data_IF_498311008042
#
_entry.id   IF_498311008042
#
_cell.length_a   1.000
_cell.length_b   1.000
_cell.length_c   1.000
_cell.angle_alpha   90.00
_cell.angle_beta   90.00
_cell.angle_gamma   90.00
#
_symmetry.space_group_name_H-M   'P 1'
#
loop_
_entity.id
_entity.type
_entity.pdbx_description
1 polymer ?
#
# COMPACT_ATOMS: atom_id res chain seq x y z
N UNK A 1 11.15 3.29 16.33
CA UNK A 1 10.40 2.38 15.06
C UNK A 1 9.91 2.72 13.58
N UNK A 2 10.07 1.98 13.49
CA UNK A 2 9.63 2.39 11.53
C UNK A 2 8.67 2.71 11.28
N UNK A 3 8.20 3.44 10.15
CA UNK A 3 6.96 4.22 10.34
C UNK A 3 6.79 4.56 8.36
N UNK A 4 5.77 4.04 7.97
CA UNK A 4 5.56 4.19 6.95
C UNK A 4 4.44 5.60 7.19
N UNK A 5 5.14 6.50 6.20
CA UNK A 5 4.44 7.78 5.87
C UNK A 5 3.40 8.17 4.96
N UNK A 6 2.02 8.69 5.25
CA UNK A 6 0.69 8.78 4.78
C UNK A 6 -0.31 8.39 5.43
N UNK A 7 -1.40 7.21 5.38
CA UNK A 7 -2.58 6.76 5.89
C UNK A 7 -2.41 6.34 7.46
N UNK A 8 -1.30 5.80 7.91
CA UNK A 8 -1.30 5.32 9.12
C UNK A 8 0.16 4.98 9.69
N UNK A 9 0.05 4.34 10.82
CA UNK A 9 1.54 3.81 11.10
C UNK A 9 1.59 2.20 11.53
N UNK A 10 2.67 1.15 11.01
CA UNK A 10 2.44 0.06 11.09
C UNK A 10 4.00 -0.50 12.26
N UNK A 11 3.61 -1.29 12.58
CA UNK A 11 4.23 -1.87 13.55
C UNK A 11 4.36 -3.13 13.53
N UNK A 12 5.73 -4.24 13.66
CA UNK A 12 5.80 -5.01 13.44
C UNK A 12 6.67 -5.40 14.50
N UNK A 13 7.18 -6.76 15.35
CA UNK A 13 7.68 -7.29 16.49
C UNK A 13 8.08 -9.09 16.34
N UNK A 14 8.70 -9.49 16.64
CA UNK A 14 8.83 -11.04 16.54
C UNK A 14 7.44 -11.26 17.86
N UNK A 15 6.89 -12.35 17.65
CA UNK A 15 6.13 -12.85 18.87
C UNK A 15 6.48 -13.23 20.17
N UNK A 16 6.09 -13.03 20.78
CA UNK A 16 7.46 -13.41 22.05
C UNK A 16 6.37 -14.66 22.92
N UNK A 17 5.03 -15.27 22.39
CA UNK A 17 4.04 -16.36 23.38
C UNK A 17 4.04 -17.50 22.27
N UNK A 18 4.71 -17.02 20.58
CA UNK A 18 4.50 -17.94 19.67
C UNK A 18 3.23 -17.98 18.58
N UNK A 19 2.56 -17.48 19.67
CA UNK A 19 1.05 -16.47 18.91
C UNK A 19 1.28 -15.19 17.92
N UNK A 20 1.55 -14.92 17.22
CA UNK A 20 1.63 -13.98 16.81
C UNK A 20 -0.22 -12.75 16.55
N UNK A 21 0.07 -11.43 16.93
CA UNK A 21 -0.57 -10.73 17.45
C UNK A 21 -1.24 -9.99 16.04
N UNK A 22 -2.20 -9.92 15.69
CA UNK A 22 -2.11 -9.46 14.48
C UNK A 22 -3.92 -8.42 14.92
N UNK A 23 -3.76 -6.93 14.71
CA UNK A 23 -4.52 -5.82 15.04
C UNK A 23 -4.37 -5.13 13.81
N UNK A 24 -5.70 -4.03 13.54
CA UNK A 24 -6.52 -3.22 12.57
C UNK A 24 -7.32 -2.44 13.28
N UNK A 25 -6.21 -0.92 13.41
CA UNK A 25 -7.42 0.01 13.70
C UNK A 25 -7.88 0.86 12.37
N UNK A 26 -9.16 1.20 12.17
CA UNK A 26 -9.42 2.07 10.51
C UNK A 26 -9.81 1.14 9.50
N UNK A 27 -8.73 0.14 9.92
CA UNK A 27 -8.68 -1.22 8.31
C UNK A 27 -9.44 -2.29 8.62
N UNK A 28 -9.75 -2.70 7.71
CA UNK A 28 -10.29 -4.63 8.22
C UNK A 28 -9.56 -5.37 8.16
N UNK A 29 -9.60 -6.20 9.56
CA UNK A 29 -8.58 -6.91 9.96
C UNK A 29 -8.20 -8.22 8.97
N UNK A 30 -9.49 -8.71 8.25
CA UNK A 30 -9.55 -9.59 7.19
C UNK A 30 -8.78 -9.37 6.21
N UNK A 31 -8.82 -8.13 5.96
CA UNK A 31 -8.12 -7.42 4.58
C UNK A 31 -6.56 -7.50 4.75
N UNK A 32 -5.93 -6.84 6.14
CA UNK A 32 -5.17 -6.91 6.29
C UNK A 32 -4.21 -8.50 6.83
N UNK A 33 -4.64 -9.57 6.86
CA UNK A 33 -4.52 -10.95 6.88
C UNK A 33 -4.19 -11.32 5.39
N UNK A 34 -5.31 -10.97 4.79
CA UNK A 34 -5.14 -11.22 3.33
C UNK A 34 -3.95 -10.62 2.54
N UNK A 35 -3.51 -9.31 2.68
CA UNK A 35 -2.72 -8.49 2.43
C UNK A 35 -1.22 -9.22 3.12
N UNK A 36 -1.14 -9.76 4.29
CA UNK A 36 0.16 -9.96 5.35
C UNK A 36 0.16 -11.31 4.31
N UNK A 37 -0.66 -12.51 3.68
CA UNK A 37 -0.78 -13.79 2.93
C UNK A 37 -0.13 -13.31 1.51
N UNK A 38 -0.44 -12.29 1.15
CA UNK A 38 -0.09 -12.37 -0.22
C UNK A 38 1.58 -11.85 -0.37
N UNK A 39 1.94 -10.66 0.74
CA UNK A 39 3.25 -10.40 1.07
C UNK A 39 4.39 -12.22 1.12
N UNK A 40 3.98 -12.91 2.28
CA UNK A 40 4.52 -14.13 2.00
C UNK A 40 4.64 -14.95 0.90
N UNK A 41 3.81 -15.17 0.56
CA UNK A 41 3.34 -15.73 -0.73
C UNK A 41 4.11 -15.17 -2.25
N UNK A 42 4.15 -14.07 -2.21
CA UNK A 42 4.63 -13.94 -3.76
C UNK A 42 5.76 -12.78 -3.32
N UNK A 43 5.89 -12.57 -2.13
CA UNK A 43 7.30 -11.88 -1.80
C UNK A 43 8.38 -12.61 -1.20
N UNK A 44 7.84 -13.42 -0.54
CA UNK A 44 8.79 -14.36 0.59
C UNK A 44 9.09 -13.58 2.02
N UNK A 45 8.57 -13.03 2.21
CA UNK A 45 8.98 -12.37 3.48
C UNK A 45 8.36 -13.61 4.40
N UNK A 46 8.52 -13.76 5.65
CA UNK A 46 8.29 -14.52 6.46
C UNK A 46 7.31 -13.81 7.96
N UNK A 47 6.14 -13.36 7.91
CA UNK A 47 5.65 -12.67 8.77
C UNK A 47 4.74 -13.52 9.60
N UNK A 48 4.79 -14.67 9.22
CA UNK A 48 4.20 -15.77 10.31
C UNK A 48 4.09 -16.02 11.56
N UNK A 49 5.64 -15.39 12.01
CA UNK A 49 5.83 -15.75 13.61
C UNK A 49 5.90 -14.35 13.84
N UNK A 50 5.44 -12.89 13.13
CA UNK A 50 5.48 -11.37 13.45
C UNK A 50 4.88 -10.98 14.48
N UNK A 51 4.09 -10.04 15.18
CA UNK A 51 2.91 -9.34 15.39
C UNK A 51 2.94 -7.93 14.52
N UNK A 52 1.76 -8.13 13.76
CA UNK A 52 1.51 -6.81 12.72
C UNK A 52 0.02 -5.94 13.38
N UNK A 53 0.67 -4.80 13.56
CA UNK A 53 -0.30 -3.55 14.32
C UNK A 53 -0.54 -2.52 13.10
N UNK A 54 -1.91 -2.39 12.73
CA UNK A 54 -1.69 -1.64 11.85
C UNK A 54 -2.65 -0.64 12.19
N UNK A 55 -2.19 0.86 12.29
CA UNK A 55 -3.33 2.09 12.63
C UNK A 55 -3.98 2.93 11.67
N UNK A 56 -4.89 3.17 11.03
CA UNK A 56 -4.79 4.31 10.40
C UNK A 56 -5.22 5.86 11.14
N UNK A 57 -4.12 6.58 10.89
CA UNK A 57 -3.96 7.80 11.69
C UNK A 57 -5.19 8.76 11.49
N UNK A 58 -5.25 9.43 12.93
CA UNK A 58 -6.92 10.33 12.92
C UNK A 58 -8.13 9.62 13.52
N UNK A 59 -8.43 8.33 13.58
CA UNK A 59 -9.33 7.55 13.64
C UNK A 59 -10.13 7.48 13.40
N UNK A 60 -9.61 7.62 11.51
CA UNK A 60 -10.39 7.66 10.13
C UNK A 60 -10.83 5.64 10.31
N UNK A 61 -11.83 5.53 9.39
CA UNK A 61 -12.34 4.45 9.20
C UNK A 61 -12.24 4.23 7.47
N UNK A 62 -11.25 3.60 7.21
CA UNK A 62 -11.12 3.12 5.29
C UNK A 62 -11.66 2.44 5.04
N UNK A 63 -12.40 2.15 4.16
CA UNK A 63 -13.44 0.62 3.29
C UNK A 63 -12.79 1.00 1.97
N UNK A 64 -12.59 1.69 1.11
CA UNK A 64 -11.86 1.80 0.00
C UNK A 64 -11.20 0.76 -0.60
N UNK A 65 -11.14 -0.06 -0.92
CA UNK A 65 -9.62 -0.92 -0.96
C UNK A 65 -8.58 -0.53 -2.37
N UNK A 66 -8.89 0.80 -2.66
CA UNK A 66 -7.66 1.46 -3.38
C UNK A 66 -6.76 1.95 -2.38
N UNK A 67 -6.62 1.89 -1.43
CA UNK A 67 -5.67 2.15 -0.26
C UNK A 67 -5.22 0.51 0.26
N UNK A 68 -5.44 -0.46 -0.83
CA UNK A 68 -4.90 -1.74 -0.22
C UNK A 68 -3.13 -1.46 -0.34
N UNK A 69 -2.73 -0.77 -1.62
CA UNK A 69 -1.30 -0.62 -2.25
C UNK A 69 -0.68 -0.58 -1.16
N UNK A 70 -1.41 1.41 -0.70
CA UNK A 70 -0.52 1.70 0.52
C UNK A 70 -0.71 1.40 2.11
N UNK A 71 -1.67 0.55 1.94
CA UNK A 71 -1.02 -0.38 2.98
C UNK A 71 -0.10 -1.55 3.23
N UNK A 72 -0.37 -2.64 2.20
CA UNK A 72 0.76 -3.50 1.89
C UNK A 72 2.18 -3.01 1.61
N UNK A 73 2.52 -1.40 1.40
CA UNK A 73 3.55 -0.77 0.80
C UNK A 73 4.14 -0.49 2.38
N UNK A 74 3.30 0.06 3.15
CA UNK A 74 3.89 0.32 4.56
C UNK A 74 4.27 -1.03 5.47
N UNK A 75 3.47 -1.99 5.23
CA UNK A 75 3.73 -3.08 6.05
C UNK A 75 4.77 -3.53 5.75
N UNK A 76 5.22 -3.27 4.51
CA UNK A 76 6.91 -4.00 3.67
C UNK A 76 7.94 -2.93 4.35
N UNK A 77 7.81 -1.94 4.05
CA UNK A 77 8.62 -0.83 4.58
C UNK A 77 8.84 -0.85 6.23
N UNK A 78 7.78 -1.01 7.09
CA UNK A 78 8.21 -1.13 8.55
C UNK A 78 9.01 -2.65 8.68
N UNK A 79 8.92 -3.87 7.83
CA UNK A 79 9.15 -4.96 7.91
C UNK A 79 11.01 -4.92 7.47
N UNK A 80 10.93 -4.15 6.64
CA UNK A 80 12.50 -3.98 5.41
C UNK A 80 13.19 -2.46 6.72
N UNK A 81 12.47 -2.09 7.14
CA UNK A 81 13.09 -0.60 7.82
C UNK A 81 13.56 0.54 6.84
N UNK A 82 12.78 0.16 6.06
CA UNK A 82 12.83 1.02 4.49
C UNK A 82 12.08 2.16 3.97
N UNK A 83 12.10 3.10 4.41
CA UNK A 83 11.59 4.23 4.02
C UNK A 83 10.92 4.85 2.50
N UNK A 84 9.67 5.04 2.08
CA UNK A 84 8.80 5.26 1.40
C UNK A 84 9.01 6.57 1.30
N UNK A 85 9.41 7.28 0.26
CA UNK A 85 9.77 8.59 -0.23
C UNK A 85 8.13 9.59 -0.05
N UNK A 86 8.68 10.89 0.69
CA UNK A 86 7.18 11.50 0.82
C UNK A 86 6.20 12.21 -0.31
N UNK A 87 7.34 12.10 -1.07
CA UNK A 87 6.58 12.70 -2.56
C UNK A 87 5.98 11.45 -3.61
N UNK A 88 6.00 10.38 -2.82
CA UNK A 88 5.14 9.40 -4.01
C UNK A 88 3.72 8.91 -3.03
N UNK A 89 2.93 8.42 -3.57
CA UNK A 89 1.36 8.41 -3.35
C UNK A 89 1.04 7.35 -4.22
N UNK A 90 0.12 6.46 -4.12
CA UNK A 90 -0.48 5.11 -4.88
C UNK A 90 -1.56 4.34 -4.28
N UNK A 91 -2.41 4.07 -5.28
CA UNK A 91 -3.57 3.61 -5.21
C UNK A 91 -3.61 2.33 -5.90
N UNK A 92 -4.64 1.38 -5.32
CA UNK A 92 -4.30 0.33 -6.16
C UNK A 92 -5.23 -0.73 -5.32
N UNK A 93 -6.13 -1.22 -6.10
CA UNK A 93 -6.56 -2.76 -4.97
C UNK A 93 -5.59 -3.77 -5.36
N UNK A 94 -5.24 -4.58 -4.28
CA UNK A 94 -4.90 -6.10 -4.37
C UNK A 94 -5.47 -7.50 -4.34
N UNK A 95 -5.33 -8.13 -4.92
CA UNK A 95 -5.69 -9.27 -5.36
C UNK A 95 -5.12 -10.16 -5.18
N UNK A 96 -5.77 -11.80 -4.21
CA UNK A 96 -5.10 -13.18 -4.18
C UNK A 96 -3.52 -13.05 -4.59
N UNK A 97 -3.85 -13.04 -5.78
CA UNK A 97 -2.43 -13.53 -6.49
C UNK A 97 -1.30 -12.23 -6.69
N UNK A 98 -1.84 -11.09 -5.87
CA UNK A 98 -0.39 -9.89 -5.76
C UNK A 98 -1.24 -9.12 -7.04
N UNK A 99 -2.03 -9.06 -7.78
CA UNK A 99 -2.41 -8.63 -9.32
C UNK A 99 -2.67 -7.07 -8.61
N UNK A 100 -2.70 -6.14 -9.34
CA UNK A 100 -2.75 -4.83 -8.54
C UNK A 100 -4.33 -4.01 -9.81
N UNK A 101 -5.16 -4.42 -9.11
CA UNK A 101 -6.30 -4.38 -9.34
C UNK A 101 -7.00 -2.95 -10.06
N UNK A 102 -7.58 -2.58 -10.70
CA UNK A 102 -8.12 -0.90 -11.12
C UNK A 102 -8.97 -0.46 -10.24
N UNK A 103 -8.68 1.03 -9.72
CA UNK A 103 -9.58 1.59 -8.93
C UNK A 103 -10.47 2.82 -9.79
N UNK A 104 -11.94 2.33 -8.72
CA UNK A 104 -12.66 3.57 -9.92
C UNK A 104 -11.91 5.48 -9.27
N UNK A 105 -12.56 5.87 -10.34
CA UNK A 105 -12.31 7.57 -10.14
C UNK A 105 -10.38 8.01 -10.00
N UNK A 106 -9.95 6.94 -10.96
CA UNK A 106 -8.56 7.18 -11.13
C UNK A 106 -8.09 8.83 -11.49
N UNK A 107 -9.04 9.38 -12.41
CA UNK A 107 -8.61 10.86 -12.72
C UNK A 107 -8.76 11.79 -11.60
N UNK A 108 -9.37 11.73 -10.85
CA UNK A 108 -10.15 12.49 -9.25
C UNK A 108 -8.79 12.50 -8.46
N UNK A 109 -8.88 10.86 -8.14
CA UNK A 109 -7.32 10.86 -7.21
C UNK A 109 -5.89 11.41 -8.11
N UNK A 110 -5.70 11.21 -9.10
CA UNK A 110 -4.84 12.21 -10.13
C UNK A 110 -4.42 13.36 -9.60
N UNK A 111 -5.82 14.22 -10.13
CA UNK A 111 -5.70 15.90 -9.56
C UNK A 111 -5.85 15.96 -8.19
N UNK A 112 -6.24 14.77 -7.33
CA UNK A 112 -5.79 15.29 -6.20
C UNK A 112 -4.39 15.02 -5.66
N UNK A 113 -3.85 13.97 -5.51
CA UNK A 113 -2.79 14.04 -5.45
C UNK A 113 -1.30 15.26 -6.23
N UNK A 114 -1.92 15.47 -7.48
CA UNK A 114 -1.48 16.76 -8.13
C UNK A 114 -1.58 18.12 -7.23
N UNK A 115 -2.60 18.75 -6.61
CA UNK A 115 -2.89 19.28 -5.64
C UNK A 115 -2.31 19.77 -4.04
N UNK A 116 -1.93 18.03 -3.59
CA UNK A 116 -1.24 18.31 -2.65
C UNK A 116 -0.01 18.02 -2.65
N UNK A 117 0.68 17.90 -3.84
CA UNK A 117 2.59 18.37 -4.79
C UNK A 117 3.19 17.18 -4.32
N UNK A 118 2.45 16.01 -4.71
CA UNK A 118 2.93 14.63 -5.39
C UNK A 118 3.34 14.86 -6.32
N UNK A 119 4.85 13.88 -6.20
CA UNK A 119 5.70 14.30 -7.65
C UNK A 119 5.41 12.90 -8.42
N UNK A 120 4.92 11.84 -7.74
CA UNK A 120 4.51 10.54 -8.22
C UNK A 120 3.29 9.92 -7.55
N UNK A 121 2.94 9.23 -8.65
CA UNK A 121 1.75 8.25 -8.34
C UNK A 121 1.59 6.83 -8.99
N UNK A 122 2.00 5.69 -7.88
CA UNK A 122 1.93 4.38 -9.08
C UNK A 122 0.53 4.37 -8.70
N UNK A 123 0.07 3.56 -9.84
CA UNK A 123 -1.76 3.32 -10.37
C UNK A 123 -1.65 1.62 -10.84
N UNK A 124 -2.50 1.66 -10.74
CA UNK A 124 -2.99 0.30 -11.38
C UNK A 124 -2.62 0.61 -12.86
N UNK A 125 -2.29 -0.17 -13.30
CA UNK A 125 -1.76 0.28 -15.55
C UNK A 125 -2.90 -0.22 -16.14
N UNK A 126 -4.14 -0.90 -15.91
CA UNK A 126 -5.53 -0.69 -16.48
C UNK A 126 -5.87 0.03 -16.50
N UNK A 127 -5.97 1.10 -15.10
CA UNK A 127 -6.52 2.46 -15.14
C UNK A 127 -5.92 3.60 -16.23
N UNK A 128 -5.04 3.34 -16.82
CA UNK A 128 -4.50 3.99 -18.12
C UNK A 128 -5.31 4.17 -19.28
N UNK A 129 -5.92 3.14 -19.62
CA UNK A 129 -7.30 2.99 -20.63
C UNK A 129 -8.23 3.82 -20.05
N UNK A 130 -8.11 5.01 -21.45
CA UNK A 130 -9.41 5.44 -21.34
C UNK A 130 -9.31 6.98 -20.80
N UNK A 131 -7.92 7.46 -20.43
CA UNK A 131 -7.67 8.57 -19.80
C UNK A 131 -6.82 9.09 -20.35
N UNK A 132 -6.65 10.50 -20.44
CA UNK A 132 -6.27 11.45 -21.11
C UNK A 132 -5.35 12.19 -20.64
N UNK A 133 -3.47 11.79 -20.48
CA UNK A 133 -2.27 11.54 -19.95
C UNK A 133 -2.15 13.49 -20.72
N UNK A 134 -2.50 13.61 -21.39
CA UNK A 134 -1.98 15.80 -22.18
C UNK A 134 -1.87 15.98 -20.29
N UNK A 135 -2.67 16.74 -20.00
CA UNK A 135 -3.13 17.51 -18.52
C UNK A 135 -2.26 17.15 -17.48
N UNK A 136 -1.86 15.69 -17.34
CA UNK A 136 -1.76 15.45 -15.82
C UNK A 136 0.17 15.92 -16.25
N UNK A 137 0.18 16.68 -14.95
CA UNK A 137 1.48 16.91 -15.00
C UNK A 137 2.39 15.76 -14.16
N UNK A 138 1.96 15.36 -13.04
CA UNK A 138 2.54 14.19 -11.99
C UNK A 138 2.89 13.14 -12.90
N UNK A 139 3.89 12.42 -12.37
CA UNK A 139 4.70 11.42 -12.75
C UNK A 139 3.81 10.09 -12.27
N UNK A 140 3.39 9.20 -13.90
CA UNK A 140 2.30 8.29 -13.73
C UNK A 140 3.24 6.84 -13.57
N UNK A 141 3.54 6.08 -12.67
CA UNK A 141 4.40 5.05 -12.57
C UNK A 141 2.95 3.71 -12.74
N UNK A 142 2.35 3.37 -13.45
CA UNK A 142 2.02 2.30 -14.21
C UNK A 142 2.60 0.59 -13.70
N UNK A 143 1.47 0.22 -12.63
CA UNK A 143 2.03 -0.83 -12.20
C UNK A 143 1.02 -2.10 -12.29
N UNK A 144 1.19 -3.37 -12.38
CA UNK A 144 0.04 -4.64 -12.58
C UNK A 144 0.20 -5.02 -11.73
N UNK A 145 1.67 -5.51 -10.70
CA UNK A 145 1.87 -6.66 -9.72
C UNK A 145 2.19 -5.95 -8.58
N UNK A 146 2.60 -6.53 -7.44
CA UNK A 146 3.04 -6.09 -6.01
C UNK A 146 4.45 -6.04 -6.47
N UNK A 147 5.07 -7.03 -6.70
CA UNK A 147 6.41 -6.99 -7.09
C UNK A 147 7.09 -5.79 -7.65
N UNK A 148 6.19 -5.60 -9.26
CA UNK A 148 6.62 -4.21 -9.66
C UNK A 148 6.59 -2.67 -8.79
N UNK A 149 5.80 -2.58 -8.11
CA UNK A 149 5.54 -1.77 -6.89
C UNK A 149 6.43 -1.88 -5.77
N UNK A 150 7.01 -2.88 -5.62
CA UNK A 150 7.72 -3.08 -4.41
C UNK A 150 9.16 -2.60 -4.87
N UNK A 151 9.57 -2.53 -6.10
CA UNK A 151 11.11 -2.60 -6.94
C UNK A 151 11.15 -0.88 -6.84
N UNK A 152 9.61 -0.44 -7.47
CA UNK A 152 9.65 0.76 -7.44
C UNK A 152 10.05 2.20 -6.64
N UNK A 153 9.35 0.98 -5.19
CA UNK A 153 9.77 2.07 -3.90
C UNK A 153 10.60 1.62 -3.24
N UNK A 154 11.69 0.38 -3.15
CA UNK A 154 12.68 0.54 -2.77
C UNK A 154 13.96 -0.24 -3.30
N UNK A 155 13.61 -0.46 -4.42
CA UNK A 155 14.82 -0.80 -5.53
C UNK A 155 14.91 -2.15 -5.45
#
# INVERSE_FOLDING_TARGET
>A
QPRSRGLGDVYKRQAVYGNPQRSATGFDLRRMNMLLAVLEKRVGFKLAQKDVFLNIAGGLKVNDPAIDLAVISAILSSNMDASIEPEVCMAGEIGLSGEIRPVNRIEQRIGEAEKLGFKRILLPKHNLQGIDTKKIKIELVPVRKVEEAFRTLFG
#
